data_IF_814092112792
#
_entry.id   IF_814092112792
#
_cell.length_a   1.000
_cell.length_b   1.000
_cell.length_c   1.000
_cell.angle_alpha   90.00
_cell.angle_beta   90.00
_cell.angle_gamma   90.00
#
_symmetry.space_group_name_H-M   'P 1'
#
loop_
_entity.id
_entity.type
_entity.pdbx_description
1 polymer ?
#
# COMPACT_ATOMS: atom_id res chain seq x y z
N UNK A 1 -0.08 4.88 19.18
CA UNK A 1 -0.67 4.82 18.20
C UNK A 1 -2.63 4.22 18.87
N UNK A 2 -3.45 4.99 18.67
CA UNK A 2 -4.73 4.42 19.15
C UNK A 2 -5.64 4.07 18.33
N UNK A 3 -6.25 2.95 18.28
CA UNK A 3 -7.29 2.26 17.76
C UNK A 3 -7.90 2.97 16.44
N UNK A 4 -8.38 4.22 17.31
CA UNK A 4 -9.47 4.98 15.98
C UNK A 4 -8.06 6.01 15.68
N UNK A 5 -7.27 6.23 15.54
CA UNK A 5 -6.20 6.70 14.68
C UNK A 5 -5.88 5.78 13.55
N UNK A 6 -5.35 4.40 14.03
CA UNK A 6 -5.20 3.06 13.32
C UNK A 6 -6.45 3.54 11.91
N UNK A 7 -7.71 3.13 12.51
CA UNK A 7 -8.76 2.82 11.57
C UNK A 7 -9.36 4.57 10.13
N UNK A 8 -8.64 5.77 10.89
CA UNK A 8 -8.87 6.97 10.23
C UNK A 8 -7.42 6.64 9.33
N UNK A 9 -6.71 6.69 9.15
CA UNK A 9 -4.86 6.60 8.44
C UNK A 9 -5.56 4.98 7.42
N UNK A 10 -5.76 3.99 7.84
CA UNK A 10 -6.72 3.11 7.01
C UNK A 10 -7.56 3.42 5.60
N UNK A 11 -8.86 4.17 6.13
CA UNK A 11 -9.65 4.69 5.51
C UNK A 11 -9.78 6.07 4.88
N UNK A 12 -9.11 6.45 5.58
CA UNK A 12 -8.98 8.05 4.48
C UNK A 12 -7.04 8.53 4.29
N UNK A 13 -6.67 8.08 5.53
CA UNK A 13 -4.85 8.61 5.29
C UNK A 13 -4.53 7.88 4.83
N UNK A 14 -2.53 8.05 5.04
CA UNK A 14 -1.92 7.20 4.09
C UNK A 14 -1.36 5.94 4.88
N UNK A 15 -2.47 5.12 5.47
CA UNK A 15 -1.89 3.78 5.48
C UNK A 15 -2.35 2.85 4.93
N UNK A 16 -1.30 2.22 3.70
CA UNK A 16 -1.86 0.99 2.46
C UNK A 16 -1.75 -0.02 3.01
N UNK A 17 -2.47 -0.67 4.18
CA UNK A 17 -2.69 -1.73 4.48
C UNK A 17 -3.87 -2.23 4.10
N UNK A 18 -3.88 -3.96 4.02
CA UNK A 18 -4.87 -4.51 3.63
C UNK A 18 -4.46 -5.35 3.00
N UNK A 19 -5.33 -6.46 1.59
CA UNK A 19 -5.40 -6.72 0.52
C UNK A 19 -4.50 -6.26 -0.36
N UNK A 20 -3.91 -7.27 -1.36
CA UNK A 20 -3.25 -6.38 -2.45
C UNK A 20 -3.94 -5.86 -3.29
N UNK A 21 -5.29 -6.45 -3.18
CA UNK A 21 -6.18 -4.92 -4.14
C UNK A 21 -6.44 -4.09 -3.57
N UNK A 22 -6.85 -4.19 -2.46
CA UNK A 22 -6.61 -2.63 -1.48
C UNK A 22 -5.54 -1.39 -1.55
N UNK A 23 -4.88 -2.20 -1.14
CA UNK A 23 -3.08 -1.41 -1.37
C UNK A 23 -3.33 -1.28 -2.67
N UNK A 24 -3.47 -1.94 -3.59
CA UNK A 24 -3.05 -1.75 -5.20
C UNK A 24 -4.25 -0.17 -5.60
N UNK A 25 -5.30 -0.30 -5.27
CA UNK A 25 -6.38 0.66 -5.46
C UNK A 25 -6.42 2.14 -4.88
N UNK A 26 -5.58 1.85 -3.54
CA UNK A 26 -5.55 3.31 -2.86
C UNK A 26 -4.02 3.85 -3.38
N UNK A 27 -3.04 2.92 -3.88
CA UNK A 27 -1.89 3.80 -4.76
C UNK A 27 -2.29 4.44 -5.78
N UNK A 28 -3.25 3.43 -6.91
CA UNK A 28 -3.60 4.26 -8.26
C UNK A 28 -4.31 5.47 -7.85
N UNK A 29 -4.87 5.68 -7.12
CA UNK A 29 -5.98 6.88 -6.45
C UNK A 29 -5.07 7.94 -5.72
N UNK A 30 -4.01 7.39 -4.89
CA UNK A 30 -2.77 8.59 -4.89
C UNK A 30 -2.21 8.98 -5.89
N UNK A 31 -1.72 8.28 -6.87
CA UNK A 31 -0.08 8.38 -8.08
C UNK A 31 -1.97 9.46 -9.30
N UNK A 32 -2.85 9.31 -9.01
CA UNK A 32 -3.58 9.99 -10.23
C UNK A 32 -3.92 11.44 -9.36
N UNK A 33 -4.26 11.19 -8.75
CA UNK A 33 -4.82 12.56 -7.75
C UNK A 33 -3.68 13.49 -7.16
N UNK A 34 -2.15 13.07 -7.18
CA UNK A 34 -1.11 13.44 -7.16
C UNK A 34 -0.46 13.96 -8.57
N UNK A 35 -0.55 13.28 -9.30
CA UNK A 35 -0.09 13.54 -10.49
C UNK A 35 1.69 13.39 -10.20
N UNK A 36 1.88 11.96 -10.24
CA UNK A 36 3.64 11.60 -9.71
C UNK A 36 3.66 10.24 -10.32
N UNK A 37 5.18 10.30 -10.95
CA UNK A 37 4.78 8.89 -12.14
C UNK A 37 6.13 8.18 -10.34
N UNK A 38 6.37 8.27 -9.34
CA UNK A 38 6.87 7.31 -8.39
C UNK A 38 6.05 7.28 -7.10
N UNK A 39 6.10 6.71 -6.52
CA UNK A 39 5.45 6.01 -5.30
C UNK A 39 6.40 4.90 -4.55
N UNK A 40 6.69 5.66 -3.43
CA UNK A 40 7.87 5.04 -2.17
C UNK A 40 6.71 4.47 -1.26
N UNK A 41 6.95 3.09 -0.89
CA UNK A 41 6.41 2.50 0.22
C UNK A 41 7.27 2.26 1.50
N UNK A 42 6.96 2.93 2.85
CA UNK A 42 7.45 1.71 3.59
C UNK A 42 6.96 0.41 4.25
N UNK A 43 7.35 -0.32 3.90
CA UNK A 43 6.46 -1.89 4.28
C UNK A 43 6.99 -2.23 5.92
N UNK A 44 7.32 -1.55 6.89
CA UNK A 44 7.64 -1.89 8.24
C UNK A 44 6.85 -0.76 9.14
N UNK A 45 5.98 -1.40 9.72
CA UNK A 45 5.46 -0.53 10.84
C UNK A 45 5.68 -1.60 12.24
N UNK A 46 6.93 -0.35 13.37
CA UNK A 46 6.97 -1.25 14.69
C UNK A 46 8.05 -2.46 14.83
N UNK A 47 7.90 -3.46 15.51
CA UNK A 47 9.13 -4.90 15.53
C UNK A 47 8.22 -5.70 14.66
N UNK A 48 8.32 -6.22 13.82
CA UNK A 48 7.85 -7.15 13.22
C UNK A 48 8.85 -8.58 12.38
N UNK A 49 8.14 -9.69 12.44
CA UNK A 49 8.81 -10.70 12.09
C UNK A 49 9.97 -10.76 10.77
N UNK A 50 11.25 -11.49 10.27
CA UNK A 50 11.59 -11.35 9.12
C UNK A 50 10.45 -12.23 8.21
N UNK A 51 9.55 -12.91 8.42
CA UNK A 51 8.57 -13.41 7.65
C UNK A 51 7.80 -12.54 7.16
N UNK A 52 7.00 -12.23 7.79
CA UNK A 52 5.70 -11.12 7.70
C UNK A 52 6.68 -9.91 6.81
N UNK A 53 7.79 -9.16 6.84
CA UNK A 53 8.75 -8.23 6.19
C UNK A 53 8.95 -8.80 4.73
N UNK A 54 9.24 -10.00 4.79
CA UNK A 54 9.74 -10.73 3.57
C UNK A 54 8.19 -10.99 2.49
N UNK A 55 7.35 -11.42 3.35
CA UNK A 55 5.93 -11.74 2.93
C UNK A 55 5.24 -10.13 2.06
N UNK A 56 5.48 -9.28 2.71
CA UNK A 56 5.11 -8.06 2.33
C UNK A 56 5.41 -7.69 0.98
N UNK A 57 7.11 -7.87 1.15
CA UNK A 57 7.80 -7.01 -0.28
C UNK A 57 7.19 -8.52 -1.36
N UNK A 58 7.19 -9.79 -1.10
CA UNK A 58 6.79 -10.97 -2.14
C UNK A 58 5.74 -10.14 -2.87
N UNK A 59 4.41 -9.68 -2.13
CA UNK A 59 3.15 -9.55 -2.17
C UNK A 59 3.17 -8.40 -3.22
N UNK A 60 4.21 -7.27 -2.67
CA UNK A 60 4.09 -6.10 -3.47
C UNK A 60 4.79 -6.20 -4.78
N UNK A 61 5.51 -6.90 -5.14
CA UNK A 61 6.45 -7.14 -6.52
C UNK A 61 5.44 -7.88 -6.95
N UNK A 62 5.09 -9.22 -6.43
CA UNK A 62 4.14 -9.99 -7.42
C UNK A 62 2.48 -9.81 -7.79
N UNK A 63 1.92 -9.41 -7.09
CA UNK A 63 0.67 -8.64 -6.70
C UNK A 63 0.52 -7.05 -7.16
N UNK A 64 1.00 -6.11 -5.99
CA UNK A 64 0.46 -4.74 -6.05
C UNK A 64 1.35 -4.21 -7.03
N UNK A 65 2.18 -4.15 -7.51
CA UNK A 65 2.99 -3.36 -7.97
C UNK A 65 2.34 -3.43 -9.69
N UNK A 66 1.95 -4.76 -10.12
CA UNK A 66 1.62 -5.10 -11.38
C UNK A 66 0.12 -4.61 -11.62
N UNK A 67 -0.46 -5.02 -10.69
CA UNK A 67 -2.30 -4.26 -10.48
C UNK A 67 -2.27 -3.16 -10.62
N UNK A 68 -1.23 -2.17 -9.63
CA UNK A 68 -1.05 -0.33 -9.97
C UNK A 68 -1.16 -0.03 -11.24
N UNK A 69 0.09 -0.83 -11.63
CA UNK A 69 0.17 -0.63 -13.68
C UNK A 69 -1.15 -1.18 -14.53
N UNK A 70 -1.52 -1.82 -13.99
CA UNK A 70 -2.96 -2.57 -15.17
C UNK A 70 -3.98 -0.74 -14.71
N UNK A 71 -4.22 -0.58 -13.53
CA UNK A 71 -5.59 0.51 -13.13
C UNK A 71 -4.99 1.78 -13.25
N UNK A 72 -3.91 1.96 -14.04
CA UNK A 72 -3.51 3.22 -14.17
C UNK A 72 -3.07 3.03 -16.35
N UNK A 73 -3.01 2.18 -16.60
CA UNK A 73 -3.13 2.07 -18.14
C UNK A 73 -4.28 2.17 -18.81
N UNK A 74 -5.80 1.71 -17.77
CA UNK A 74 -6.97 2.33 -18.29
C UNK A 74 -7.05 3.77 -17.59
#
# INVERSE_FOLDING_TARGET
MSRAGFDAEIANGSYYIGSPETVARKIAATVRALDVARFDMIYTAGAQSISARTRCVELFGAKVAPMVRDILAG
#
